data_IF_830668677498
#
_entry.id   IF_830668677498
#
_cell.length_a   1.000
_cell.length_b   1.000
_cell.length_c   1.000
_cell.angle_alpha   90.00
_cell.angle_beta   90.00
_cell.angle_gamma   90.00
#
_symmetry.space_group_name_H-M   'P 1'
#
loop_
_entity.id
_entity.type
_entity.pdbx_description
1 polymer ?
#
# COMPACT_ATOMS: atom_id res chain seq x y z
N UNK A 1 -10.28 -5.42 7.02
CA UNK A 1 -10.63 -5.77 5.83
C UNK A 1 -9.59 -6.47 5.07
N UNK A 2 -9.76 -6.58 3.80
CA UNK A 2 -8.30 -7.18 3.12
C UNK A 2 -8.03 -5.88 2.22
N UNK A 3 -6.70 -5.93 1.85
CA UNK A 3 -5.93 -4.42 0.90
C UNK A 3 -5.12 -5.92 -0.37
N UNK A 4 -4.80 -5.16 -1.33
CA UNK A 4 -3.79 -5.63 -2.58
C UNK A 4 -3.06 -4.59 -2.17
N UNK A 5 -1.62 -4.84 -1.91
CA UNK A 5 -0.64 -3.75 -2.37
C UNK A 5 0.57 -4.77 -2.90
N UNK A 6 1.55 -4.06 -4.00
CA UNK A 6 2.83 -4.46 -4.90
C UNK A 6 3.59 -3.26 -4.69
N UNK A 7 4.48 -3.45 -5.82
CA UNK A 7 5.74 -2.14 -6.28
C UNK A 7 5.69 -1.88 -7.82
N UNK A 8 5.11 -0.54 -7.78
CA UNK A 8 5.74 -0.13 -9.27
C UNK A 8 6.95 -0.58 -9.47
N UNK A 9 7.47 -0.99 -10.66
CA UNK A 9 8.85 -1.62 -10.83
C UNK A 9 9.62 -0.60 -11.54
N UNK A 10 9.32 0.42 -11.96
CA UNK A 10 10.43 1.32 -12.41
C UNK A 10 10.45 2.46 -11.65
N UNK A 11 9.95 2.78 -10.43
CA UNK A 11 9.97 3.43 -9.35
C UNK A 11 10.40 3.26 -8.14
N UNK A 12 10.00 2.25 -7.65
CA UNK A 12 10.31 0.96 -6.91
C UNK A 12 9.19 1.31 -5.37
N UNK A 13 7.99 2.25 -6.11
CA UNK A 13 6.50 2.99 -5.05
C UNK A 13 6.28 1.96 -4.93
N UNK A 14 5.91 2.04 -3.21
CA UNK A 14 4.18 0.74 -2.88
C UNK A 14 3.08 1.38 -3.31
N UNK A 15 2.43 0.42 -4.35
CA UNK A 15 1.22 0.57 -4.55
C UNK A 15 -0.01 -0.32 -3.62
N UNK A 16 -1.31 0.52 -4.42
CA UNK A 16 -2.27 0.17 -3.57
C UNK A 16 -2.96 -0.04 -4.32
N UNK A 17 -4.10 -1.43 -4.07
CA UNK A 17 -4.94 -1.43 -5.65
C UNK A 17 -6.60 -0.61 -5.11
N UNK A 18 -7.28 -0.08 -6.10
CA UNK A 18 -8.14 0.75 -5.86
C UNK A 18 -9.78 0.56 -6.23
N UNK A 19 -9.24 -0.51 -6.82
CA UNK A 19 -10.70 -1.50 -7.18
C UNK A 19 -10.72 -1.32 -9.08
N UNK A 20 -9.52 -0.20 -9.65
CA UNK A 20 -9.96 -0.53 -11.17
C UNK A 20 -8.66 -0.08 -11.59
N UNK A 21 -7.40 0.28 -10.77
CA UNK A 21 -5.93 0.58 -10.71
C UNK A 21 -4.80 0.79 -9.24
N UNK A 22 -3.88 1.45 -9.36
CA UNK A 22 -2.95 1.11 -8.73
C UNK A 22 -2.85 3.07 -7.88
N UNK A 23 -2.95 2.76 -6.90
CA UNK A 23 -2.33 4.26 -6.12
C UNK A 23 -1.54 4.47 -5.07
N UNK A 24 -0.26 5.45 -5.22
CA UNK A 24 0.69 5.54 -4.18
C UNK A 24 0.05 5.45 -2.90
N UNK A 25 -1.14 6.02 -2.63
CA UNK A 25 -1.82 6.30 -1.26
C UNK A 25 -2.62 5.55 -0.37
N UNK A 26 -2.08 4.80 0.67
CA UNK A 26 -3.01 3.71 0.94
C UNK A 26 -4.80 3.67 1.32
N UNK A 27 -4.35 5.37 1.35
CA UNK A 27 -6.20 5.89 1.79
C UNK A 27 -7.26 5.60 0.86
N UNK A 28 -6.39 5.31 -0.55
CA UNK A 28 -7.27 4.70 -1.41
C UNK A 28 -7.74 3.67 -1.89
N UNK A 29 -6.53 2.47 -1.08
CA UNK A 29 -7.07 1.07 -0.99
C UNK A 29 -8.54 0.85 -0.46
N UNK A 30 -9.33 -0.29 -1.67
CA UNK A 30 -10.20 -1.22 -1.38
C UNK A 30 -10.23 -2.23 -1.18
N UNK A 31 -11.31 -2.84 -0.02
CA UNK A 31 -11.72 -4.17 0.22
C UNK A 31 -11.61 -5.49 -1.11
N UNK A 32 -10.40 -6.32 -1.24
CA UNK A 32 -10.75 -7.06 -2.09
C UNK A 32 -11.61 -8.46 -1.86
N UNK A 33 -11.76 -8.54 -0.63
CA UNK A 33 -12.29 -9.28 0.04
C UNK A 33 -11.63 -11.21 -0.49
N UNK A 34 -12.26 -12.03 -1.25
CA UNK A 34 -12.06 -13.39 -1.43
C UNK A 34 -11.03 -13.08 -2.67
N UNK A 35 -11.23 -11.97 -3.74
CA UNK A 35 -10.65 -11.97 -4.72
C UNK A 35 -9.40 -11.30 -5.34
N UNK A 36 -8.75 -10.76 -4.21
CA UNK A 36 -7.57 -10.23 -4.12
C UNK A 36 -6.27 -11.38 -4.74
N UNK A 37 -5.88 -12.11 -4.23
CA UNK A 37 -5.12 -13.38 -5.28
C UNK A 37 -5.48 -13.25 -6.49
N UNK A 38 -6.78 -13.60 -6.98
CA UNK A 38 -6.95 -13.35 -8.27
C UNK A 38 -6.46 -12.34 -9.09
N UNK A 39 -7.30 -11.03 -8.38
CA UNK A 39 -6.92 -9.98 -9.19
C UNK A 39 -5.00 -9.76 -8.95
N UNK A 40 -4.41 -10.20 -7.42
CA UNK A 40 -3.27 -10.31 -7.69
C UNK A 40 -2.06 -10.50 -8.82
N UNK A 41 -2.74 -11.70 -9.63
CA UNK A 41 -2.34 -12.52 -10.47
C UNK A 41 -2.66 -12.08 -11.60
N UNK A 42 -3.55 -11.52 -12.09
CA UNK A 42 -4.07 -11.11 -13.21
C UNK A 42 -2.78 -9.78 -13.40
N UNK A 43 -3.18 -8.69 -12.36
CA UNK A 43 -1.87 -7.10 -12.84
C UNK A 43 -0.46 -7.94 -12.92
N UNK A 44 -0.16 -9.00 -12.11
CA UNK A 44 1.24 -9.45 -12.07
C UNK A 44 1.44 -9.84 -13.15
N UNK A 45 0.62 -10.84 -14.00
CA UNK A 45 0.69 -11.06 -15.47
C UNK A 45 0.22 -10.26 -16.84
N UNK A 46 -0.18 -8.55 -16.44
CA UNK A 46 0.02 -8.05 -16.79
C UNK A 46 0.74 -6.86 -16.90
N UNK A 47 2.07 -7.01 -16.02
CA UNK A 47 2.78 -6.31 -15.47
C UNK A 47 2.88 -4.89 -15.35
N UNK A 48 1.68 -4.92 -15.06
CA UNK A 48 1.05 -3.74 -14.10
C UNK A 48 1.82 -3.15 -12.78
N UNK A 49 2.38 -4.40 -11.94
CA UNK A 49 2.58 -4.47 -10.94
C UNK A 49 3.76 -5.33 -10.49
N UNK A 50 4.42 -5.55 -9.30
CA UNK A 50 5.46 -6.34 -9.40
C UNK A 50 5.17 -6.87 -7.40
N UNK A 51 5.63 -8.36 -7.51
CA UNK A 51 5.45 -9.41 -6.21
C UNK A 51 4.03 -8.46 -5.47
N UNK A 52 2.80 -8.96 -6.04
CA UNK A 52 1.60 -8.39 -5.45
C UNK A 52 0.95 -9.56 -4.74
N UNK A 53 0.65 -9.12 -3.17
CA UNK A 53 -0.11 -9.78 -2.18
C UNK A 53 -1.05 -8.98 -1.20
N UNK A 54 -1.55 -10.00 -0.67
CA UNK A 54 -2.70 -9.34 -0.08
C UNK A 54 -2.50 -9.42 1.25
N UNK A 55 -3.33 -8.29 2.18
CA UNK A 55 -3.04 -7.82 3.53
C UNK A 55 -3.81 -7.73 4.18
N UNK A 56 -4.40 -7.65 5.79
CA UNK A 56 -5.25 -7.20 6.36
C UNK A 56 -5.18 -5.97 6.81
N UNK A 57 -5.83 -5.19 6.62
CA UNK A 57 -5.74 -3.81 7.17
C UNK A 57 -7.35 -3.51 8.03
N UNK A 58 -7.29 -2.33 9.19
CA UNK A 58 -8.48 -1.90 9.80
C UNK A 58 -8.82 -0.96 8.98
N UNK A 59 -10.50 -0.95 8.98
CA UNK A 59 -11.14 0.52 8.61
C UNK A 59 -11.13 1.14 9.59
N UNK A 60 -10.25 2.22 8.80
CA UNK A 60 -10.46 3.81 9.68
C UNK A 60 -11.40 4.97 9.20
N UNK A 61 -11.55 6.04 9.72
CA UNK A 61 -12.42 7.07 9.37
C UNK A 61 -11.89 7.72 7.63
N UNK A 62 -10.05 7.88 8.10
CA UNK A 62 -9.19 8.15 7.16
C UNK A 62 -8.61 7.39 6.13
N UNK A 63 -9.21 6.03 5.33
CA UNK A 63 -8.93 5.35 4.77
C UNK A 63 -8.84 3.61 5.47
N UNK A 64 -8.13 2.75 4.72
CA UNK A 64 -7.90 1.70 5.89
C UNK A 64 -5.69 1.96 6.19
N UNK A 65 -6.15 1.32 7.28
CA UNK A 65 -4.85 1.44 7.85
C UNK A 65 -4.25 -0.54 7.92
N UNK A 66 -3.17 -0.63 7.42
CA UNK A 66 -2.31 -1.97 7.58
C UNK A 66 -2.20 -2.51 8.45
N UNK A 67 -2.84 -3.77 9.09
CA UNK A 67 -3.27 -4.51 10.33
C UNK A 67 -1.11 -4.23 10.83
N UNK A 68 -0.16 -4.92 10.29
CA UNK A 68 1.13 -5.06 10.35
C UNK A 68 1.62 -3.98 10.03
N UNK A 69 2.83 -3.60 11.44
CA UNK A 69 3.84 -2.42 11.21
C UNK A 69 4.95 -2.47 10.04
N UNK A 70 5.22 -3.44 9.69
CA UNK A 70 6.02 -3.67 8.58
C UNK A 70 5.38 -2.96 7.00
N UNK A 71 4.04 -2.73 7.43
CA UNK A 71 3.07 -2.33 6.04
C UNK A 71 2.95 -1.00 5.97
N UNK A 72 2.68 -0.80 7.22
CA UNK A 72 2.53 0.79 7.70
C UNK A 72 3.74 0.89 7.08
N UNK A 73 5.60 0.60 7.50
CA UNK A 73 6.54 1.64 7.19
C UNK A 73 6.56 1.52 5.68
N UNK A 74 6.07 0.42 5.16
CA UNK A 74 6.08 0.36 3.81
C UNK A 74 5.17 1.74 2.87
N UNK A 75 3.81 1.56 3.76
CA UNK A 75 2.78 2.37 3.36
C UNK A 75 3.14 3.97 3.05
N UNK A 76 3.94 4.44 4.33
CA UNK A 76 4.73 5.67 4.59
C UNK A 76 5.94 6.09 4.26
N UNK A 77 7.52 4.69 3.37
CA UNK A 77 8.28 5.13 3.01
C UNK A 77 9.31 5.16 3.88
N UNK A 78 10.78 5.25 4.14
CA UNK A 78 11.79 5.00 4.92
C UNK A 78 12.06 5.29 6.53
N UNK A 79 11.81 4.68 7.40
CA UNK A 79 12.18 5.37 8.69
C UNK A 79 13.45 6.15 9.01
N UNK A 80 14.58 5.80 7.94
CA UNK A 80 15.88 6.61 8.00
C UNK A 80 16.37 7.25 7.05
N UNK A 81 15.33 7.93 6.17
CA UNK A 81 15.05 8.91 5.51
C UNK A 81 13.95 9.46 5.18
N UNK A 82 13.34 10.36 6.04
CA UNK A 82 11.86 11.03 6.30
C UNK A 82 12.13 11.38 5.02
N UNK A 83 12.73 12.53 4.66
CA UNK A 83 12.86 13.05 3.26
C UNK A 83 12.46 12.54 2.03
N UNK A 84 12.75 11.15 2.13
CA UNK A 84 12.32 10.34 0.66
C UNK A 84 10.68 9.71 1.09
N UNK A 85 9.71 9.90 2.13
CA UNK A 85 9.10 9.57 2.08
C UNK A 85 7.65 10.32 1.82
N UNK A 86 6.45 9.37 1.57
CA UNK A 86 5.30 10.30 0.86
C UNK A 86 5.03 11.28 1.27
N UNK A 87 5.28 12.04 2.75
CA UNK A 87 5.07 13.38 3.58
C UNK A 87 6.28 13.59 3.89
N UNK A 88 7.02 13.78 3.55
CA UNK A 88 8.45 14.56 3.53
C UNK A 88 8.59 15.71 4.26
N UNK A 89 7.39 16.85 3.79
CA UNK A 89 7.45 17.28 4.72
C UNK A 89 6.17 17.82 6.32
N UNK A 90 6.30 16.59 6.63
CA UNK A 90 5.15 16.49 7.58
C UNK A 90 6.30 16.31 8.55
N UNK A 91 6.67 16.73 9.60
CA UNK A 91 7.98 16.09 10.54
C UNK A 91 7.30 15.38 11.71
N UNK A 92 5.62 14.74 11.70
CA UNK A 92 5.10 13.95 12.50
C UNK A 92 4.61 12.37 12.19
N UNK A 93 4.90 12.18 10.24
CA UNK A 93 4.29 11.21 9.47
C UNK A 93 4.89 10.31 10.24
N UNK A 94 6.12 10.08 10.54
CA UNK A 94 6.40 8.71 11.63
C UNK A 94 5.60 7.93 12.49
N UNK A 95 4.78 9.13 13.08
CA UNK A 95 3.87 8.67 14.01
C UNK A 95 2.86 7.62 14.05
N UNK A 96 2.56 8.03 12.50
CA UNK A 96 1.37 6.87 11.79
C UNK A 96 1.51 5.60 11.80
N UNK A 97 3.28 5.44 11.69
CA UNK A 97 3.60 3.78 11.51
C UNK A 97 2.97 3.46 13.37
N UNK A 98 3.39 3.69 14.21
CA UNK A 98 2.87 3.14 15.55
C UNK A 98 1.34 2.92 15.88
#
# INVERSE_FOLDING_TARGET
>A
MKILTGNDLPTGDVLWWTGEGWSRHVEDAVDVGSNGDAIARAEEGARRVNVPYVIDADATPDGPRPAHIKDRVRALGPTVRPDLTLKPADPDAGAWVI
#
